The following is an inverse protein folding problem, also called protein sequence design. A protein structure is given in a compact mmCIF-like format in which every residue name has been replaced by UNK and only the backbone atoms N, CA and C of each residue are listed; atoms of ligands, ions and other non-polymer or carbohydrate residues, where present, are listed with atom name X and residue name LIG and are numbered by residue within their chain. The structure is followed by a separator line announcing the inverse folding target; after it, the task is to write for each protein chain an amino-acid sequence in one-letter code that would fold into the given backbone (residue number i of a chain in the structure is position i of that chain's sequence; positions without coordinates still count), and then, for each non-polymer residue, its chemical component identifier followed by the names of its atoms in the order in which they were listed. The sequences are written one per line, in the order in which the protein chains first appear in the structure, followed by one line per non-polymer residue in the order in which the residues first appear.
data_IF_314042490422
#
_entry.id   IF_314042490422
#
_cell.length_a   1.000
_cell.length_b   1.000
_cell.length_c   1.000
_cell.angle_alpha   90.00
_cell.angle_beta   90.00
_cell.angle_gamma   90.00
#
_symmetry.space_group_name_H-M   'P 1'
#
loop_
_entity.id
_entity.type
_entity.pdbx_description
1 polymer ?
#
# COMPACT_ATOMS: atom_id res chain seq x y z
N UNK A 1 13.48 -25.99 10.76
CA UNK A 1 14.44 -24.65 10.21
C UNK A 1 14.23 -23.74 9.17
N UNK A 2 13.44 -24.46 7.73
CA UNK A 2 13.47 -23.85 6.63
C UNK A 2 12.26 -23.04 6.69
N UNK A 3 11.34 -22.42 7.52
CA UNK A 3 10.57 -21.68 7.45
C UNK A 3 10.72 -20.02 8.21
N UNK A 4 11.83 -19.94 8.60
CA UNK A 4 12.44 -18.58 9.16
C UNK A 4 13.15 -18.14 8.02
N UNK A 5 13.78 -18.42 6.84
CA UNK A 5 14.19 -18.40 5.56
C UNK A 5 13.65 -17.17 4.93
N UNK A 6 12.32 -17.56 4.52
CA UNK A 6 11.28 -17.27 4.10
C UNK A 6 10.45 -16.15 4.59
N UNK A 7 10.97 -15.63 5.42
CA UNK A 7 9.91 -14.36 5.76
C UNK A 7 11.07 -12.92 5.38
N UNK A 8 10.57 -11.73 5.23
CA UNK A 8 10.81 -10.78 4.90
C UNK A 8 11.46 -9.84 5.75
N UNK A 9 13.18 -9.81 5.84
CA UNK A 9 13.71 -9.27 6.77
C UNK A 9 14.10 -7.58 6.69
N UNK A 10 13.76 -7.49 8.19
CA UNK A 10 13.85 -5.82 8.26
C UNK A 10 14.49 -5.48 8.75
N UNK A 11 15.43 -4.52 8.75
CA UNK A 11 16.53 -3.66 8.97
C UNK A 11 15.81 -2.49 10.07
N UNK A 12 15.81 -2.38 11.77
CA UNK A 12 14.91 -1.11 12.12
C UNK A 12 16.36 -0.30 12.79
N UNK A 13 16.23 0.97 12.28
CA UNK A 13 17.64 2.10 12.48
C UNK A 13 16.87 2.59 13.51
N UNK A 14 17.15 3.67 15.04
CA UNK A 14 17.06 4.10 15.80
C UNK A 14 17.77 4.45 16.73
N UNK A 15 17.87 5.27 17.38
CA UNK A 15 19.19 5.21 18.66
C UNK A 15 18.00 5.23 19.72
N UNK A 16 16.82 5.34 19.99
CA UNK A 16 15.68 4.67 20.96
C UNK A 16 15.81 3.35 20.96
N UNK A 17 16.73 3.20 22.37
CA UNK A 17 16.66 1.83 22.19
C UNK A 17 15.55 0.91 22.52
N UNK A 18 14.52 1.72 23.75
CA UNK A 18 12.78 1.18 23.93
C UNK A 18 12.20 1.12 22.78
N UNK A 19 11.87 2.42 21.90
CA UNK A 19 11.51 1.84 20.72
C UNK A 19 12.33 1.15 19.67
N UNK A 20 13.36 0.37 19.59
CA UNK A 20 13.70 -0.63 18.53
C UNK A 20 13.79 -1.76 19.35
N UNK A 21 13.85 -1.96 20.16
CA UNK A 21 12.60 -3.43 20.85
C UNK A 21 11.84 -3.65 21.04
N UNK A 22 10.88 -2.55 21.31
CA UNK A 22 9.09 -2.62 20.73
C UNK A 22 9.19 -2.97 19.39
N UNK A 23 9.64 -2.16 18.47
CA UNK A 23 9.64 -2.72 17.09
C UNK A 23 9.81 -4.02 16.94
N UNK A 24 11.06 -4.63 16.75
CA UNK A 24 11.76 -5.42 16.99
C UNK A 24 10.67 -6.86 17.17
N UNK A 25 10.12 -6.62 18.76
CA UNK A 25 8.99 -7.55 19.06
C UNK A 25 7.61 -7.56 18.27
N UNK A 26 7.50 -6.53 17.77
CA UNK A 26 5.69 -5.83 17.16
C UNK A 26 6.15 -6.83 15.92
N UNK A 27 7.38 -6.84 15.36
CA UNK A 27 7.10 -6.92 13.64
C UNK A 27 7.35 -8.09 13.66
N UNK A 28 8.36 -9.04 14.53
CA UNK A 28 8.76 -10.18 14.42
C UNK A 28 7.27 -10.98 14.74
N UNK A 29 6.85 -10.84 15.96
CA UNK A 29 5.12 -11.43 16.20
C UNK A 29 3.94 -11.47 14.47
N UNK A 30 4.98 -9.88 13.95
CA UNK A 30 3.89 -10.00 12.25
C UNK A 30 4.41 -10.38 11.62
N UNK A 31 5.69 -11.72 11.49
CA UNK A 31 5.86 -12.81 10.39
C UNK A 31 7.07 -12.22 9.69
N UNK A 32 7.36 -11.07 10.56
CA UNK A 32 9.19 -10.64 9.56
C UNK A 32 10.53 -10.98 10.86
N UNK A 33 11.57 -11.18 9.70
CA UNK A 33 12.82 -11.71 10.66
C UNK A 33 13.36 -10.30 10.50
N UNK A 34 13.73 -9.83 12.11
CA UNK A 34 14.16 -8.26 12.34
C UNK A 34 15.30 -8.06 12.78
N UNK A 35 16.41 -7.14 12.19
CA UNK A 35 17.62 -6.93 12.80
C UNK A 35 17.50 -5.55 12.74
N UNK A 36 18.29 -4.87 14.34
CA UNK A 36 18.01 -4.06 15.06
C UNK A 36 19.61 -3.29 14.72
N UNK A 37 19.49 -1.67 14.62
CA UNK A 37 21.12 -0.79 14.66
C UNK A 37 20.56 -0.01 15.43
N UNK A 38 21.66 0.34 16.11
CA UNK A 38 21.34 2.01 17.26
C UNK A 38 21.67 3.01 15.99
N UNK A 39 22.94 2.98 15.24
CA UNK A 39 23.03 4.22 14.33
C UNK A 39 23.10 3.81 12.57
N UNK A 40 23.81 4.74 12.07
CA UNK A 40 23.86 4.54 10.57
C UNK A 40 25.35 3.86 10.33
N UNK A 41 25.95 3.99 11.25
CA UNK A 41 27.36 3.26 10.99
C UNK A 41 27.28 1.54 11.60
N UNK A 42 26.43 1.26 12.80
CA UNK A 42 26.02 0.07 12.91
C UNK A 42 25.08 -0.52 11.70
N UNK A 43 23.95 0.18 11.07
CA UNK A 43 23.24 -0.23 10.05
C UNK A 43 23.83 -0.61 8.88
N UNK A 44 25.01 0.34 8.30
CA UNK A 44 26.00 0.07 7.40
C UNK A 44 27.39 -1.38 7.76
N UNK A 45 27.43 -2.23 8.99
CA UNK A 45 27.97 -3.22 9.22
C UNK A 45 26.99 -3.94 8.81
N UNK A 46 25.81 -4.02 9.60
CA UNK A 46 24.64 -4.97 9.32
C UNK A 46 24.49 -5.30 7.52
N UNK A 47 24.44 -4.14 6.78
CA UNK A 47 24.33 -4.83 5.52
C UNK A 47 25.29 -4.78 4.66
N UNK A 48 26.63 -4.88 5.05
CA UNK A 48 27.69 -5.46 4.83
C UNK A 48 27.83 -7.21 4.74
N UNK A 49 27.07 -7.56 5.69
CA UNK A 49 26.95 -9.25 5.61
C UNK A 49 25.47 -9.71 6.16
N UNK A 50 24.39 -8.97 5.90
CA UNK A 50 23.08 -9.73 5.70
C UNK A 50 22.05 -8.88 4.44
N UNK A 51 21.41 -9.42 4.02
CA UNK A 51 20.09 -8.39 2.69
C UNK A 51 19.13 -8.95 3.45
N UNK A 52 18.20 -7.31 3.41
CA UNK A 52 17.24 -6.81 3.78
C UNK A 52 16.25 -6.64 2.71
N UNK A 53 15.28 -6.55 2.96
CA UNK A 53 13.76 -6.24 2.09
C UNK A 53 13.24 -5.32 2.13
N UNK A 54 13.62 -4.61 3.62
CA UNK A 54 12.79 -2.90 3.92
C UNK A 54 14.06 -2.46 5.19
N UNK A 55 14.32 -1.58 4.68
CA UNK A 55 14.66 -0.71 6.22
C UNK A 55 13.52 0.30 6.69
N UNK A 56 13.33 0.05 8.10
CA UNK A 56 12.79 0.91 8.90
C UNK A 56 13.89 2.22 9.38
N UNK A 57 13.81 3.23 9.36
CA UNK A 57 14.58 4.32 9.50
C UNK A 57 14.12 5.44 10.45
N UNK A 58 15.03 5.74 11.53
CA UNK A 58 15.03 7.35 11.82
C UNK A 58 15.23 8.26 11.40
N UNK A 59 14.94 9.42 11.25
CA UNK A 59 15.60 10.89 11.06
C UNK A 59 16.38 11.28 11.67
N UNK A 60 15.78 11.15 13.16
CA UNK A 60 16.66 12.21 14.32
C UNK A 60 17.83 11.19 14.69
N UNK A 61 19.27 11.10 14.25
CA UNK A 61 19.87 10.23 14.87
C UNK A 61 21.45 10.58 15.25
N UNK A 62 21.81 10.72 16.46
CA UNK A 62 22.99 11.46 16.87
C UNK A 62 24.17 11.02 15.71
N UNK A 63 24.59 12.26 15.18
CA UNK A 63 26.16 11.94 14.37
C UNK A 63 25.61 12.03 12.95
N UNK A 64 24.74 11.00 11.82
CA UNK A 64 24.51 11.31 10.96
C UNK A 64 22.63 10.90 11.19
N UNK A 65 22.38 11.63 10.08
CA UNK A 65 20.93 11.73 10.18
C UNK A 65 20.44 10.76 8.76
N UNK A 66 19.34 10.11 9.73
CA UNK A 66 18.63 9.15 8.53
C UNK A 66 18.16 9.82 7.49
N UNK A 67 18.29 10.95 6.73
CA UNK A 67 17.90 11.59 5.45
C UNK A 67 19.56 11.21 5.07
N UNK A 68 20.44 11.61 5.61
CA UNK A 68 22.13 11.63 4.70
C UNK A 68 22.59 10.17 4.81
N UNK A 69 22.04 9.52 6.10
CA UNK A 69 22.31 7.67 5.42
C UNK A 69 21.74 7.18 4.12
N UNK A 70 20.36 7.56 4.19
CA UNK A 70 19.40 6.90 3.13
C UNK A 70 20.34 7.42 1.89
N UNK A 71 20.62 8.42 1.48
CA UNK A 71 20.56 9.34 0.55
C UNK A 71 22.82 9.27 0.05
N UNK A 72 23.59 8.39 1.21
CA UNK A 72 24.50 7.37 0.96
C UNK A 72 24.03 6.24 0.73
N UNK A 73 23.22 5.46 0.79
CA UNK A 73 22.60 3.68 0.40
C UNK A 73 22.34 3.65 -0.56
N UNK A 74 20.97 5.08 -1.46
CA UNK A 74 20.68 5.19 -2.53
C UNK A 74 21.78 5.24 -4.03
N UNK A 75 23.18 5.60 -3.21
CA UNK A 75 23.76 5.05 -4.60
C UNK A 75 24.82 3.79 -4.65
N UNK A 76 24.15 2.58 -3.64
CA UNK A 76 24.62 1.84 -3.71
C UNK A 76 23.79 1.12 -3.98
N UNK A 77 23.04 0.94 -3.01
CA UNK A 77 21.41 -0.19 -2.47
C UNK A 77 19.92 0.69 -3.42
N UNK A 78 19.24 -0.21 -3.50
CA UNK A 78 17.74 0.53 -4.01
C UNK A 78 16.67 -0.62 -2.69
N UNK A 79 17.32 -1.71 -1.85
CA UNK A 79 16.88 -1.87 -0.41
C UNK A 79 15.33 -0.47 -0.55
N UNK A 80 14.41 -1.09 0.15
CA UNK A 80 12.95 0.27 0.42
C UNK A 80 13.41 0.57 1.55
N UNK A 81 13.18 1.85 2.06
CA UNK A 81 13.33 2.92 3.28
C UNK A 81 11.99 3.35 3.61
N UNK A 82 11.46 2.96 4.65
CA UNK A 82 10.05 3.45 5.42
C UNK A 82 11.54 4.42 6.56
N UNK A 83 10.65 5.57 6.59
CA UNK A 83 11.36 6.81 7.47
C UNK A 83 10.37 6.93 8.35
N UNK A 84 10.80 7.06 10.13
CA UNK A 84 10.45 7.46 10.78
C UNK A 84 10.84 8.90 11.01
N UNK A 85 9.70 9.55 11.30
CA UNK A 85 9.75 11.32 11.65
C UNK A 85 9.26 11.80 12.85
N UNK A 86 9.91 12.83 13.62
CA UNK A 86 9.02 13.40 14.65
C UNK A 86 8.30 14.48 14.06
N UNK A 87 7.27 14.50 13.13
CA UNK A 87 6.78 15.52 12.91
C UNK A 87 6.40 16.11 11.81
N UNK A 88 6.29 16.20 10.78
CA UNK A 88 5.45 16.74 10.22
C UNK A 88 5.64 18.45 9.50
N UNK A 89 6.91 18.49 9.73
CA UNK A 89 7.05 19.36 8.29
C UNK A 89 6.64 19.28 6.81
N UNK A 90 6.08 19.81 6.10
CA UNK A 90 5.76 18.84 5.06
C UNK A 90 6.79 19.51 4.15
N UNK A 91 7.99 20.00 4.08
CA UNK A 91 9.46 20.60 3.79
C UNK A 91 10.40 19.24 3.33
N UNK A 92 10.09 18.83 4.95
CA UNK A 92 11.28 17.65 5.53
C UNK A 92 10.39 16.19 4.35
N UNK A 93 9.35 16.08 4.20
CA UNK A 93 8.73 15.43 3.62
C UNK A 93 9.15 15.13 1.95
N UNK A 94 9.01 16.32 1.26
CA UNK A 94 9.40 16.78 0.10
C UNK A 94 10.72 16.58 -0.37
N UNK A 95 11.63 16.69 0.97
CA UNK A 95 13.59 16.75 0.19
C UNK A 95 13.67 15.30 0.48
N UNK A 96 13.26 14.52 1.02
CA UNK A 96 13.22 13.23 0.93
C UNK A 96 12.68 12.19 0.31
N UNK A 97 11.53 12.55 -0.12
CA UNK A 97 10.67 12.17 -1.54
C UNK A 97 12.13 12.39 -2.63
N UNK A 98 12.61 13.40 -2.53
CA UNK A 98 13.84 13.58 -3.75
C UNK A 98 15.30 12.59 -3.65
N UNK A 99 14.99 12.50 -2.15
CA UNK A 99 16.31 11.46 -2.07
C UNK A 99 16.14 10.00 -1.93
N UNK A 100 15.25 9.80 -2.70
CA UNK A 100 14.51 8.36 -3.25
C UNK A 100 14.01 7.84 -1.82
N UNK A 101 13.38 7.93 -1.08
CA UNK A 101 12.36 6.90 0.66
C UNK A 101 11.26 6.90 -0.18
N UNK A 102 10.78 5.48 0.04
CA UNK A 102 9.80 5.12 -0.21
C UNK A 102 8.27 5.50 0.22
N UNK A 103 8.28 5.99 1.53
CA UNK A 103 7.29 6.11 2.67
C UNK A 103 7.98 6.78 3.52
N UNK A 104 6.96 7.34 4.27
CA UNK A 104 7.16 8.24 5.54
C UNK A 104 6.24 7.90 6.71
N UNK A 105 6.37 8.01 8.21
CA UNK A 105 5.65 7.79 9.16
C UNK A 105 6.18 8.70 10.04
N UNK A 106 4.96 9.43 10.14
CA UNK A 106 5.19 10.42 11.62
C UNK A 106 5.42 10.03 12.96
N UNK A 107 5.72 9.87 14.00
CA UNK A 107 5.82 9.95 14.93
C UNK A 107 4.85 10.86 16.45
N UNK A 108 4.11 10.47 16.83
CA UNK A 108 3.95 9.15 17.33
C UNK A 108 2.84 8.56 16.39
N UNK A 109 2.85 7.19 16.00
CA UNK A 109 2.39 6.22 15.29
C UNK A 109 1.68 4.75 16.20
N UNK A 110 0.63 4.81 15.26
CA UNK A 110 0.24 3.19 15.64
C UNK A 110 0.92 1.96 15.16
N UNK A 111 1.24 1.32 15.53
CA UNK A 111 1.88 -0.07 15.12
C UNK A 111 0.77 -1.00 14.48
N UNK A 112 -0.02 -1.11 14.40
CA UNK A 112 -0.64 -1.06 13.19
C UNK A 112 -0.69 -0.54 12.15
N UNK A 113 -0.37 1.02 12.05
CA UNK A 113 -0.05 2.30 10.57
C UNK A 113 1.62 1.64 9.86
N UNK A 114 2.13 1.15 11.05
CA UNK A 114 3.26 0.79 10.68
C UNK A 114 3.33 -0.32 9.67
N UNK A 115 2.55 -1.47 10.34
CA UNK A 115 2.61 -2.71 9.68
C UNK A 115 2.05 -2.60 8.32
N UNK A 116 1.00 -1.92 8.28
CA UNK A 116 0.49 -1.78 6.80
C UNK A 116 1.44 -0.90 6.25
N UNK A 117 2.13 0.14 6.17
CA UNK A 117 3.45 0.71 5.33
C UNK A 117 4.24 0.00 5.34
N UNK A 118 5.01 -1.16 6.19
CA UNK A 118 5.58 -1.58 5.75
C UNK A 118 5.57 -2.88 4.56
N UNK A 119 3.87 -3.52 4.64
CA UNK A 119 3.37 -4.41 4.35
C UNK A 119 3.59 -3.91 2.29
N UNK A 120 2.95 -2.56 2.59
CA UNK A 120 2.82 -1.80 1.35
C UNK A 120 4.12 -1.27 0.37
N UNK A 121 4.89 -1.07 1.27
CA UNK A 121 6.09 -0.87 0.91
C UNK A 121 7.31 -2.02 -0.12
N UNK A 122 7.20 -3.07 0.87
CA UNK A 122 7.16 -4.56 0.45
C UNK A 122 7.14 -5.03 -0.94
N UNK A 123 5.67 -5.06 -0.83
CA UNK A 123 4.84 -5.10 -1.52
C UNK A 123 5.30 -4.61 -3.27
N UNK A 124 5.94 -3.23 -3.17
CA UNK A 124 5.92 -2.06 -4.33
C UNK A 124 7.33 -2.85 -4.87
N UNK A 125 8.39 -3.15 -3.89
CA UNK A 125 9.17 -3.83 -4.29
C UNK A 125 9.96 -4.72 -4.53
N UNK A 126 8.47 -5.96 -4.46
CA UNK A 126 8.94 -6.88 -5.07
C UNK A 126 8.76 -7.31 -6.16
N UNK A 127 9.62 -8.15 -7.37
CA UNK A 127 9.10 -8.13 -8.77
C UNK A 127 7.69 -8.85 -8.63
N UNK A 128 6.65 -8.62 -9.38
CA UNK A 128 5.46 -9.07 -9.34
C UNK A 128 5.33 -10.45 -9.89
N UNK A 129 4.95 -11.35 -8.91
CA UNK A 129 5.18 -12.98 -8.88
C UNK A 129 3.70 -12.88 -10.10
N UNK A 130 4.40 -13.71 -11.41
CA UNK A 130 3.53 -13.79 -12.69
C UNK A 130 2.34 -14.40 -11.96
N UNK A 131 2.00 -15.43 -10.96
CA UNK A 131 0.69 -15.96 -10.06
C UNK A 131 -0.06 -15.14 -9.24
N UNK A 132 0.30 -14.57 -8.66
CA UNK A 132 -0.16 -13.56 -7.80
C UNK A 132 -0.86 -12.19 -8.63
N UNK A 133 -0.32 -11.95 -10.16
CA UNK A 133 -0.87 -10.97 -10.62
C UNK A 133 -2.11 -11.50 -10.82
N UNK A 134 -2.27 -12.94 -11.18
CA UNK A 134 -3.98 -12.91 -12.45
C UNK A 134 -4.94 -12.85 -10.69
N UNK A 135 -4.30 -13.41 -9.61
CA UNK A 135 -5.54 -13.00 -8.73
C UNK A 135 -5.68 -11.10 -8.24
N UNK A 136 -4.75 -10.57 -8.45
CA UNK A 136 -4.30 -9.11 -7.97
C UNK A 136 -5.21 -7.96 -8.78
N UNK A 137 -4.77 -8.37 -10.11
CA UNK A 137 -5.21 -7.80 -11.05
C UNK A 137 -6.90 -8.50 -11.96
N UNK A 138 -7.63 -7.58 -11.92
CA UNK A 138 -8.95 -7.96 -12.40
C UNK A 138 -9.36 -6.54 -13.53
N UNK A 139 -9.35 -7.74 -14.71
CA UNK A 139 -9.76 -6.97 -15.90
C UNK A 139 -11.01 -7.36 -16.09
N UNK A 140 -11.87 -5.82 -16.73
CA UNK A 140 -13.09 -5.74 -17.24
C UNK A 140 -13.00 -4.96 -18.19
N UNK A 141 -12.99 -5.66 -19.51
CA UNK A 141 -13.03 -4.42 -20.74
C UNK A 141 -11.71 -4.29 -21.08
N UNK A 142 -11.69 -2.42 -21.59
CA UNK A 142 -10.31 -2.30 -21.47
C UNK A 142 -9.51 -1.78 -20.18
N UNK A 143 -10.39 -2.01 -18.91
CA UNK A 143 -9.99 -1.52 -17.63
C UNK A 143 -9.14 -2.48 -16.61
N UNK A 144 -7.99 -2.43 -15.74
CA UNK A 144 -7.21 -3.31 -14.94
C UNK A 144 -7.59 -2.36 -13.92
N UNK A 145 -7.71 -2.95 -12.83
CA UNK A 145 -7.69 -2.92 -11.32
C UNK A 145 -7.30 -3.74 -10.40
N UNK A 146 -6.23 -2.68 -10.00
CA UNK A 146 -5.55 -3.23 -9.04
C UNK A 146 -6.09 -3.57 -7.41
N UNK A 147 -6.55 -4.88 -7.24
CA UNK A 147 -7.37 -4.78 -5.90
C UNK A 147 -6.40 -4.42 -4.50
N UNK A 148 -5.69 -4.35 -4.61
CA UNK A 148 -4.80 -4.37 -3.39
C UNK A 148 -4.37 -2.72 -3.46
N UNK A 149 -3.94 -2.20 -4.80
CA UNK A 149 -3.76 -0.59 -4.35
C UNK A 149 -4.72 -0.17 -4.43
N UNK A 150 -5.70 -1.07 -5.22
CA UNK A 150 -7.37 0.22 -5.40
C UNK A 150 -6.51 1.23 -6.53
N UNK A 151 -5.68 0.88 -7.35
CA UNK A 151 -5.59 1.81 -9.02
C UNK A 151 -6.32 0.82 -9.57
N UNK A 152 -7.20 2.06 -10.76
CA UNK A 152 -7.27 1.68 -11.41
C UNK A 152 -7.01 2.13 -13.11
N UNK A 153 -6.18 1.09 -14.17
CA UNK A 153 -5.61 1.69 -15.22
C UNK A 153 -6.70 1.27 -16.65
N UNK A 154 -6.35 2.54 -17.50
CA UNK A 154 -7.15 1.95 -18.79
C UNK A 154 -6.05 2.17 -19.76
N UNK A 155 -5.33 0.90 -20.20
CA UNK A 155 -4.74 1.04 -21.39
C UNK A 155 -2.97 1.86 -20.85
N UNK A 156 -2.84 0.92 -19.93
CA UNK A 156 -1.68 2.01 -18.92
C UNK A 156 -1.90 2.94 -18.57
N UNK A 157 -3.01 3.96 -18.69
CA UNK A 157 -2.83 4.91 -18.02
C UNK A 157 -4.26 4.82 -16.78
N UNK A 158 -3.39 6.16 -15.81
CA UNK A 158 -4.17 5.66 -14.27
C UNK A 158 -5.62 6.61 -14.80
N UNK A 159 -6.52 6.06 -13.93
CA UNK A 159 -7.96 6.82 -14.03
C UNK A 159 -7.71 6.91 -12.51
N UNK A 160 -8.15 8.49 -12.13
CA UNK A 160 -8.29 8.83 -10.63
C UNK A 160 -9.36 8.34 -10.26
N UNK A 161 -9.42 7.49 -8.44
CA UNK A 161 -10.55 7.09 -8.04
C UNK A 161 -10.60 7.85 -7.27
N UNK A 162 -11.21 7.91 -6.31
CA UNK A 162 -11.96 8.45 -4.66
C UNK A 162 -11.88 7.24 -4.06
N UNK A 163 -11.65 7.73 -2.82
CA UNK A 163 -11.68 6.31 -1.96
C UNK A 163 -12.90 5.54 -2.38
N UNK A 164 -14.62 6.57 -1.94
CA UNK A 164 -15.28 5.93 -2.38
C UNK A 164 -15.98 5.00 -3.76
N UNK A 165 -14.94 5.87 -4.43
CA UNK A 165 -15.34 4.61 -6.40
C UNK A 165 -14.26 3.31 -5.56
N UNK A 166 -13.56 3.69 -5.34
CA UNK A 166 -12.61 2.62 -5.19
C UNK A 166 -12.88 1.36 -3.82
N UNK A 167 -13.83 1.45 -3.08
CA UNK A 167 -14.39 0.70 -2.30
C UNK A 167 -15.55 -0.11 -2.63
N UNK A 168 -16.46 0.81 -3.47
CA UNK A 168 -17.60 0.48 -4.27
C UNK A 168 -16.56 -0.51 -5.42
N UNK A 169 -15.67 -0.32 -6.25
CA UNK A 169 -15.02 -0.89 -7.13
C UNK A 169 -14.37 -2.42 -6.15
N UNK A 170 -13.82 -2.51 -5.69
CA UNK A 170 -13.54 -3.71 -4.91
C UNK A 170 -14.48 -4.40 -4.19
N UNK A 171 -15.57 -4.29 -3.89
CA UNK A 171 -16.77 -4.79 -3.98
C UNK A 171 -17.77 -5.55 -4.58
N UNK A 172 -17.30 -4.51 -6.04
CA UNK A 172 -17.45 -5.46 -7.56
C UNK A 172 -16.93 -6.23 -8.03
N UNK A 173 -15.92 -5.95 -7.86
CA UNK A 173 -14.64 -6.64 -8.53
C UNK A 173 -14.46 -8.00 -7.79
N UNK A 174 -14.50 -8.00 -6.49
CA UNK A 174 -14.41 -9.46 -5.96
C UNK A 174 -15.86 -10.17 -6.14
N UNK A 175 -16.93 -9.70 -7.06
CA UNK A 175 -17.83 -10.75 -7.09
C UNK A 175 -18.05 -10.57 -8.57
N UNK A 176 -17.29 -10.54 -9.62
CA UNK A 176 -17.38 -10.14 -10.56
C UNK A 176 -18.28 -11.01 -11.18
N UNK A 177 -18.90 -10.81 -12.13
CA UNK A 177 -20.42 -11.61 -12.81
C UNK A 177 -21.82 -11.63 -11.76
N UNK A 178 -21.40 -11.35 -10.29
CA UNK A 178 -22.91 -11.48 -9.80
C UNK A 178 -23.35 -10.41 -9.38
N UNK A 179 -24.72 -10.59 -9.05
CA UNK A 179 -24.96 -9.42 -8.92
C UNK A 179 -25.25 -9.06 -6.90
N UNK A 180 -24.83 -7.33 -7.35
CA UNK A 180 -24.85 -6.95 -5.34
C UNK A 180 -26.34 -6.14 -5.13
N UNK A 181 -27.07 -6.20 -4.21
CA UNK A 181 -27.61 -5.16 -3.69
C UNK A 181 -26.85 -4.22 -3.07
N UNK A 182 -28.16 -2.89 -3.42
CA UNK A 182 -27.91 -2.16 -2.62
C UNK A 182 -27.47 -1.64 -1.48
N UNK A 183 -28.18 -2.66 -0.48
CA UNK A 183 -27.85 -2.82 0.85
C UNK A 183 -26.31 -3.38 1.02
N UNK A 184 -25.99 -4.73 0.35
CA UNK A 184 -24.69 -5.07 0.57
C UNK A 184 -23.38 -4.21 -0.10
N UNK A 185 -23.72 -3.43 -0.87
CA UNK A 185 -23.07 -2.07 -1.62
C UNK A 185 -22.40 -1.35 -0.48
N UNK A 186 -23.79 -0.75 0.54
CA UNK A 186 -23.69 0.14 1.87
C UNK A 186 -22.72 -0.71 2.15
N UNK A 187 -22.92 -1.68 2.97
CA UNK A 187 -22.17 -2.64 3.90
C UNK A 187 -20.62 -2.53 3.38
N UNK A 188 -20.34 -2.94 2.37
CA UNK A 188 -19.10 -2.63 1.45
C UNK A 188 -18.18 -1.28 1.87
N UNK A 189 -19.00 -0.34 0.97
CA UNK A 189 -18.58 0.99 1.33
C UNK A 189 -18.59 1.51 2.36
N UNK A 190 -19.13 1.59 3.29
CA UNK A 190 -19.13 1.98 4.48
C UNK A 190 -20.50 2.29 5.09
N UNK A 191 -20.08 1.88 6.56
CA UNK A 191 -21.41 2.17 7.49
C UNK A 191 -22.35 2.91 7.61
N UNK A 192 -21.81 4.36 7.19
CA UNK A 192 -22.38 5.91 7.28
C UNK A 192 -23.31 6.11 5.36
N UNK A 193 -23.45 5.07 4.66
CA UNK A 193 -23.28 4.94 3.36
C UNK A 193 -25.21 4.97 3.03
N UNK A 194 -25.78 5.16 2.40
CA UNK A 194 -27.45 4.98 2.25
C UNK A 194 -27.36 5.01 0.79
N UNK A 195 -28.15 3.82 0.31
CA UNK A 195 -28.71 3.63 -0.97
C UNK A 195 -28.09 4.50 -2.47
N UNK A 196 -28.98 5.61 -1.63
CA UNK A 196 -28.72 6.83 -3.05
C UNK A 196 -27.60 7.22 -3.12
N UNK A 197 -26.62 7.19 -1.88
CA UNK A 197 -25.15 7.46 -2.49
C UNK A 197 -24.68 6.53 -2.99
N UNK A 198 -24.80 5.25 -3.48
CA UNK A 198 -24.97 4.29 -4.10
C UNK A 198 -24.74 4.62 -5.68
N UNK A 199 -26.11 4.84 -5.82
CA UNK A 199 -26.56 5.08 -7.38
C UNK A 199 -25.96 6.30 -7.55
N UNK A 200 -25.55 6.81 -6.79
CA UNK A 200 -24.60 8.10 -7.18
C UNK A 200 -23.42 8.05 -7.33
N UNK A 201 -22.74 7.45 -6.56
CA UNK A 201 -21.59 6.56 -6.70
C UNK A 201 -21.18 5.64 -8.07
N UNK A 202 -22.08 4.59 -8.18
CA UNK A 202 -22.51 4.10 -9.74
C UNK A 202 -22.32 4.93 -10.69
N UNK A 203 -23.19 5.93 -10.98
CA UNK A 203 -23.16 7.07 -12.01
C UNK A 203 -21.89 7.73 -12.42
N UNK A 204 -21.14 8.04 -11.09
CA UNK A 204 -19.52 9.01 -11.11
C UNK A 204 -19.02 7.89 -11.87
N UNK A 205 -18.60 6.47 -11.03
CA UNK A 205 -17.79 5.42 -11.50
C UNK A 205 -17.78 5.12 -13.17
N UNK A 206 -19.28 5.16 -13.57
CA UNK A 206 -19.63 5.09 -14.75
C UNK A 206 -18.76 6.24 -15.99
N UNK A 207 -19.17 7.41 -15.59
CA UNK A 207 -18.62 8.59 -16.23
C UNK A 207 -16.89 7.78 -16.51
N UNK A 208 -15.87 7.20 -15.52
CA UNK A 208 -14.95 7.03 -15.57
C UNK A 208 -14.31 5.40 -16.55
N UNK A 209 -15.67 4.69 -16.47
CA UNK A 209 -14.98 3.27 -17.09
C UNK A 209 -16.07 2.87 -17.93
N UNK A 210 -16.97 3.20 -18.16
CA UNK A 210 -17.91 3.34 -19.88
C UNK A 210 -17.59 4.00 -20.79
N UNK A 211 -17.86 3.49 -21.95
CA UNK A 211 -17.64 4.44 -23.27
C UNK A 211 -18.48 5.06 -23.21
N UNK A 212 -19.70 4.68 -22.59
CA UNK A 212 -21.05 5.79 -22.54
C UNK A 212 -21.52 5.32 -21.54
N UNK A 213 -21.59 6.33 -20.74
CA UNK A 213 -22.30 6.32 -19.26
C UNK A 213 -23.82 6.22 -19.40
N UNK A 214 -24.57 6.22 -20.24
CA UNK A 214 -26.11 5.59 -20.61
C UNK A 214 -26.31 4.59 -21.06
N UNK A 215 -25.58 3.91 -21.43
CA UNK A 215 -25.98 2.72 -22.45
C UNK A 215 -24.25 1.61 -21.95
N UNK A 216 -24.39 1.37 -20.25
CA UNK A 216 -23.50 1.00 -18.93
C UNK A 216 -23.06 -0.71 -20.16
N UNK A 217 -22.29 -1.02 -20.46
CA UNK A 217 -21.60 -2.21 -20.65
C UNK A 217 -20.53 -3.44 -19.53
N UNK A 218 -20.00 -2.64 -18.75
CA UNK A 218 -19.25 -2.96 -17.44
C UNK A 218 -19.92 -3.23 -16.52
N UNK A 219 -20.31 -1.89 -15.69
CA UNK A 219 -20.93 -2.06 -14.61
C UNK A 219 -22.92 -1.33 -14.90
N UNK A 220 -23.10 -3.03 -15.17
CA UNK A 220 -24.91 -2.82 -15.44
C UNK A 220 -25.88 -2.82 -14.29
N UNK A 221 -27.24 -1.84 -14.39
CA UNK A 221 -28.21 -2.23 -13.25
C UNK A 221 -29.12 -3.43 -13.50
N UNK A 222 -29.23 -4.27 -12.32
CA UNK A 222 -30.40 -5.45 -12.45
C UNK A 222 -31.21 -4.99 -11.93
N UNK A 223 -32.47 -4.23 -12.22
CA UNK A 223 -33.75 -3.94 -11.89
C UNK A 223 -33.96 -4.38 -10.62
N UNK A 224 -34.44 -3.86 -9.43
CA UNK A 224 -34.58 -4.20 -8.55
C UNK A 224 -34.17 -5.23 -7.58
N UNK A 225 -32.86 -5.42 -8.16
CA UNK A 225 -32.30 -6.13 -7.49
C UNK A 225 -30.72 -5.50 -7.18
N UNK A 226 -30.20 -4.66 -7.78
CA UNK A 226 -28.68 -3.86 -7.49
C UNK A 226 -27.73 -3.59 -8.70
N UNK A 227 -26.47 -3.82 -8.80
CA UNK A 227 -25.24 -3.71 -9.48
C UNK A 227 -25.10 -4.84 -9.62
N UNK A 228 -24.07 -5.37 -10.78
CA UNK A 228 -23.42 -6.06 -11.54
C UNK A 228 -22.01 -5.78 -12.17
N UNK A 229 -20.72 -5.87 -12.20
CA UNK A 229 -20.19 -5.39 -12.62
C UNK A 229 -19.55 -6.91 -13.92
N UNK A 230 -19.68 -6.65 -14.92
CA UNK A 230 -19.67 -8.18 -15.88
C UNK A 230 -17.89 -7.57 -16.41
N UNK A 231 -17.32 -8.54 -17.11
CA UNK A 231 -16.06 -8.63 -18.30
C UNK A 231 -17.38 -8.84 -19.55
N UNK A 232 -17.09 -7.71 -19.95
CA UNK A 232 -17.68 -7.74 -21.81
C UNK A 232 -17.14 -7.42 -22.64
#
# INVERSE_FOLDING_TARGET
MEAEADKPHILVVDDDTRLRELLKSFLSRNGFRVTAASSASEARQRLQGLDFDLIVLDVMMPGQTGLEFAGELRRTDDVPILMLTAMGDPKDRIAGLEKGVDDYLGKPFEPRELLLRIQNVLRRARPPDPTQQVERLITFGPMQFDLELGELTQKGKRVPLTDAEIALLRALTGRLGQVLSREALCKSVGSDVNERAIDVQVTRLRRKIEPDPGFPRYLRTVRGQGYRLVDA
#
